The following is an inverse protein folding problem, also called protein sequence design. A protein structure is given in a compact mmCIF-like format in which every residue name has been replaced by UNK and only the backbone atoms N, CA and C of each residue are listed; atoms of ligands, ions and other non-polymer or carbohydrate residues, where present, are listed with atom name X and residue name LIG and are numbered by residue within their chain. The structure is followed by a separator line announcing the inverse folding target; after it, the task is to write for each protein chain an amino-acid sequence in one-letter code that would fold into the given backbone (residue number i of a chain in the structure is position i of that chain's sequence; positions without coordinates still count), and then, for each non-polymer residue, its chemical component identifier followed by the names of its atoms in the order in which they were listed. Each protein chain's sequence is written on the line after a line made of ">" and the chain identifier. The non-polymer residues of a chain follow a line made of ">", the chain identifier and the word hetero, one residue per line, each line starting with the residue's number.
data_IF_840540749065
#
_entry.id   IF_840540749065
#
_cell.length_a   1.000
_cell.length_b   1.000
_cell.length_c   1.000
_cell.angle_alpha   90.00
_cell.angle_beta   90.00
_cell.angle_gamma   90.00
#
_symmetry.space_group_name_H-M   'P 1'
#
loop_
_entity.id
_entity.type
_entity.pdbx_description
1 polymer ?
#
# COMPACT_ATOMS: atom_id res chain seq x y z
N UNK A 1 5.92 -25.48 -4.28
CA UNK A 1 4.19 -25.08 -5.11
C UNK A 1 4.38 -23.55 -4.85
N UNK A 2 4.75 -22.90 -3.67
CA UNK A 2 4.49 -21.43 -3.46
C UNK A 2 5.04 -20.50 -3.97
N UNK A 3 6.41 -20.71 -4.46
CA UNK A 3 6.91 -20.07 -5.35
C UNK A 3 6.17 -20.02 -6.89
N UNK A 4 5.56 -20.96 -7.30
CA UNK A 4 5.30 -20.99 -8.50
C UNK A 4 4.19 -20.38 -8.11
N UNK A 5 3.14 -20.46 -7.39
CA UNK A 5 1.99 -19.75 -7.26
C UNK A 5 2.48 -18.19 -6.95
N UNK A 6 3.39 -17.70 -6.46
CA UNK A 6 3.76 -16.28 -5.96
C UNK A 6 3.74 -15.89 -7.66
N UNK A 7 4.80 -16.25 -8.81
CA UNK A 7 4.68 -16.01 -9.80
C UNK A 7 4.01 -16.16 -10.58
N UNK A 8 2.92 -16.62 -10.90
CA UNK A 8 1.45 -16.23 -11.34
C UNK A 8 0.42 -15.42 -10.82
N UNK A 9 0.53 -15.32 -9.42
CA UNK A 9 -0.56 -14.01 -9.05
C UNK A 9 0.52 -12.83 -9.13
N UNK A 10 1.93 -12.77 -9.18
CA UNK A 10 2.17 -11.24 -9.49
C UNK A 10 3.92 -11.94 -10.24
N UNK A 11 4.02 -11.58 -11.66
CA UNK A 11 5.00 -12.10 -12.78
C UNK A 11 6.44 -11.48 -12.43
N UNK A 12 6.46 -10.22 -11.20
CA UNK A 12 7.51 -9.81 -11.21
C UNK A 12 8.37 -10.59 -10.31
N UNK A 13 7.81 -11.83 -9.23
CA UNK A 13 7.79 -12.76 -8.71
C UNK A 13 9.08 -13.55 -9.12
N UNK A 14 8.16 -13.75 -10.70
CA UNK A 14 9.60 -14.83 -11.85
C UNK A 14 10.73 -14.80 -11.38
N UNK A 15 11.66 -13.20 -11.71
CA UNK A 15 12.72 -13.47 -11.21
C UNK A 15 13.25 -13.90 -10.07
N UNK A 16 12.67 -13.82 -8.95
CA UNK A 16 12.72 -14.26 -7.77
C UNK A 16 12.93 -15.82 -7.44
N UNK A 17 12.21 -16.62 -8.60
CA UNK A 17 12.10 -17.65 -8.19
C UNK A 17 13.16 -18.32 -8.98
N UNK A 18 13.88 -17.52 -9.94
CA UNK A 18 14.94 -17.73 -10.38
C UNK A 18 16.12 -17.67 -9.60
N UNK A 19 15.96 -17.03 -8.66
CA UNK A 19 16.84 -16.63 -7.44
C UNK A 19 16.67 -17.37 -6.31
N UNK A 20 15.78 -18.28 -6.06
CA UNK A 20 15.04 -19.40 -5.25
C UNK A 20 15.75 -20.68 -5.84
N UNK A 21 15.54 -21.04 -7.17
CA UNK A 21 15.87 -22.16 -7.91
C UNK A 21 17.83 -21.54 -7.94
N UNK A 22 18.49 -20.55 -7.95
CA UNK A 22 20.31 -21.08 -7.94
C UNK A 22 20.18 -20.93 -6.09
N UNK A 23 19.94 -20.58 -5.46
CA UNK A 23 19.98 -21.01 -3.93
C UNK A 23 19.67 -22.01 -4.02
N UNK A 24 18.89 -23.12 -4.40
CA UNK A 24 18.68 -24.51 -4.28
C UNK A 24 19.19 -24.68 -5.57
N UNK A 25 20.40 -24.33 -6.65
CA UNK A 25 21.49 -25.55 -6.60
C UNK A 25 23.06 -25.22 -5.79
N UNK A 26 23.08 -24.13 -5.44
CA UNK A 26 24.45 -23.72 -5.12
C UNK A 26 24.85 -23.82 -3.79
N UNK A 27 23.78 -23.67 -2.90
CA UNK A 27 23.53 -23.57 -1.43
C UNK A 27 23.19 -25.36 -0.69
N UNK A 28 21.72 -25.45 -1.43
CA UNK A 28 21.41 -26.77 -0.65
C UNK A 28 21.99 -27.94 -1.56
N UNK A 29 22.49 -28.17 -2.64
CA UNK A 29 22.73 -29.07 -3.80
C UNK A 29 22.29 -30.22 -3.49
N UNK A 30 20.43 -30.48 -3.60
CA UNK A 30 20.10 -31.74 -3.25
C UNK A 30 19.63 -31.69 -4.90
N UNK A 31 19.87 -33.24 -4.82
CA UNK A 31 19.23 -33.54 -6.58
C UNK A 31 17.52 -33.68 -6.46
N UNK A 32 16.90 -34.22 -5.23
CA UNK A 32 15.51 -34.32 -4.90
C UNK A 32 15.07 -32.62 -4.26
N UNK A 33 15.93 -31.88 -4.65
CA UNK A 33 15.17 -30.93 -3.92
C UNK A 33 15.20 -29.97 -5.65
N UNK A 34 15.63 -30.32 -5.92
CA UNK A 34 15.48 -29.50 -7.51
C UNK A 34 14.83 -30.11 -8.01
N UNK A 35 14.39 -31.16 -8.07
CA UNK A 35 13.18 -32.37 -8.81
C UNK A 35 11.90 -31.87 -7.83
N UNK A 36 11.66 -31.99 -6.75
CA UNK A 36 10.39 -31.23 -6.29
C UNK A 36 10.62 -30.14 -6.18
N UNK A 37 11.12 -29.02 -6.34
CA UNK A 37 11.13 -27.39 -6.63
C UNK A 37 10.52 -27.43 -7.62
N UNK A 38 11.26 -27.97 -9.19
CA UNK A 38 10.50 -28.17 -10.46
C UNK A 38 9.05 -28.51 -10.13
N UNK A 39 8.71 -29.72 -9.86
CA UNK A 39 7.75 -30.47 -9.87
C UNK A 39 6.43 -29.54 -9.24
N UNK A 40 6.94 -28.68 -8.43
CA UNK A 40 6.22 -27.82 -7.94
C UNK A 40 6.21 -26.70 -8.37
N UNK A 41 6.86 -25.89 -9.73
CA UNK A 41 6.43 -24.92 -10.44
C UNK A 41 5.57 -25.37 -11.21
N UNK A 42 5.73 -26.62 -11.76
CA UNK A 42 4.83 -27.03 -12.95
C UNK A 42 3.20 -27.13 -12.83
N UNK A 43 2.84 -27.27 -11.81
CA UNK A 43 1.59 -27.18 -11.50
C UNK A 43 0.94 -25.67 -11.63
N UNK A 44 1.34 -24.60 -10.99
CA UNK A 44 1.13 -23.10 -11.17
C UNK A 44 1.37 -22.79 -13.08
N UNK A 45 2.55 -23.42 -13.44
CA UNK A 45 3.17 -23.01 -14.33
C UNK A 45 1.83 -23.48 -15.27
N UNK A 46 1.52 -24.37 -15.69
CA UNK A 46 0.26 -25.23 -16.51
C UNK A 46 -1.07 -24.19 -16.40
N UNK A 47 -1.15 -23.94 -14.77
CA UNK A 47 -2.59 -23.14 -14.54
C UNK A 47 -2.59 -21.75 -15.32
N UNK A 48 -1.59 -21.12 -15.12
CA UNK A 48 -1.34 -20.13 -16.08
C UNK A 48 -0.99 -20.04 -17.68
N UNK A 49 -0.40 -21.15 -18.32
CA UNK A 49 -1.19 -21.27 -19.61
C UNK A 49 -2.61 -21.49 -20.03
N UNK A 50 -2.88 -22.89 -19.21
CA UNK A 50 -4.22 -22.84 -19.62
C UNK A 50 -5.75 -21.50 -19.18
N UNK A 51 -5.09 -20.47 -18.54
CA UNK A 51 -5.50 -19.30 -18.32
C UNK A 51 -5.36 -18.95 -19.33
N UNK A 52 -4.23 -18.13 -19.92
CA UNK A 52 -3.97 -17.37 -21.16
C UNK A 52 -4.08 -18.29 -22.43
N UNK A 53 -4.53 -19.40 -22.54
CA UNK A 53 -5.26 -19.91 -23.28
C UNK A 53 -6.72 -19.51 -23.55
N UNK A 54 -7.12 -19.54 -22.84
CA UNK A 54 -8.93 -19.42 -22.32
C UNK A 54 -8.89 -17.88 -22.88
N UNK A 55 -8.14 -16.84 -22.04
CA UNK A 55 -8.49 -15.28 -22.66
C UNK A 55 -7.79 -15.10 -23.94
N UNK A 56 -6.71 -15.00 -24.12
CA UNK A 56 -5.66 -14.98 -24.78
C UNK A 56 -5.07 -16.02 -26.28
N UNK A 57 -6.15 -16.84 -26.20
CA UNK A 57 -6.07 -18.02 -27.57
C UNK A 57 -4.27 -18.67 -27.78
N UNK A 58 -3.38 -18.27 -26.53
CA UNK A 58 -1.81 -18.78 -26.69
C UNK A 58 -1.51 -18.76 -25.24
N UNK A 59 -0.86 -20.05 -24.69
CA UNK A 59 -0.38 -20.43 -23.46
C UNK A 59 0.40 -19.16 -23.00
N UNK A 60 1.34 -18.22 -24.02
CA UNK A 60 2.31 -17.17 -23.40
C UNK A 60 1.87 -15.52 -23.81
N UNK A 61 0.57 -15.81 -24.21
CA UNK A 61 0.58 -14.22 -24.19
C UNK A 61 -0.31 -13.91 -23.12
N UNK A 62 0.22 -12.99 -22.40
CA UNK A 62 0.08 -12.33 -21.08
C UNK A 62 -0.94 -10.83 -21.45
N UNK A 63 -1.69 -10.73 -19.90
CA UNK A 63 -2.21 -9.50 -19.58
C UNK A 63 -1.41 -8.29 -20.39
N UNK A 64 -0.54 -8.38 -20.31
CA UNK A 64 0.65 -7.17 -20.47
C UNK A 64 0.36 -6.59 -22.07
N UNK A 65 0.44 -7.65 -22.77
CA UNK A 65 -0.09 -7.10 -24.48
C UNK A 65 -0.86 -6.60 -24.40
N UNK A 66 -1.99 -6.81 -23.99
CA UNK A 66 -3.17 -6.01 -24.21
C UNK A 66 -3.33 -4.46 -23.12
N UNK A 67 -1.89 -4.19 -22.62
CA UNK A 67 -2.24 -3.38 -21.61
C UNK A 67 -2.68 -1.87 -21.80
N UNK A 68 -3.73 -1.06 -21.65
CA UNK A 68 -4.03 0.12 -21.77
C UNK A 68 -2.74 0.95 -22.05
N UNK A 69 -2.77 1.93 -23.49
CA UNK A 69 -1.51 2.84 -24.00
C UNK A 69 -1.58 3.78 -22.63
N UNK A 70 -2.26 4.15 -22.09
CA UNK A 70 -2.39 5.47 -20.97
C UNK A 70 -1.30 5.43 -19.96
N UNK A 71 -1.26 3.92 -19.38
CA UNK A 71 0.07 3.41 -18.84
C UNK A 71 1.40 2.91 -19.76
N UNK A 72 1.43 2.88 -20.65
CA UNK A 72 2.66 3.25 -21.27
C UNK A 72 3.49 4.37 -21.38
N UNK A 73 4.71 4.55 -21.11
CA UNK A 73 5.39 5.68 -21.29
C UNK A 73 5.90 5.49 -22.51
N UNK A 74 5.88 6.63 -23.43
CA UNK A 74 6.43 6.00 -25.33
C UNK A 74 8.30 6.20 -25.01
N UNK A 75 8.46 6.68 -25.94
CA UNK A 75 9.96 6.14 -26.67
C UNK A 75 11.01 6.10 -25.25
N UNK A 76 11.63 5.13 -25.21
CA UNK A 76 12.47 4.85 -24.34
C UNK A 76 12.71 4.12 -23.31
N UNK A 77 11.71 3.22 -23.28
CA UNK A 77 11.24 2.69 -22.40
C UNK A 77 11.17 1.43 -22.62
N UNK A 78 12.13 0.19 -21.33
CA UNK A 78 11.88 -1.04 -22.05
C UNK A 78 10.76 -1.59 -21.27
N UNK A 79 9.81 -2.61 -22.25
CA UNK A 79 8.49 -3.18 -22.32
C UNK A 79 7.68 -1.93 -21.91
N UNK A 80 8.03 -0.88 -22.29
CA UNK A 80 6.90 -0.10 -22.33
C UNK A 80 6.22 0.88 -21.00
N UNK A 81 7.08 0.17 -19.73
CA UNK A 81 7.25 0.80 -18.92
C UNK A 81 8.25 0.94 -17.88
N UNK A 82 9.52 0.32 -18.28
CA UNK A 82 10.51 0.19 -17.71
C UNK A 82 11.15 1.60 -17.68
N UNK A 83 12.11 2.64 -17.07
CA UNK A 83 13.19 3.73 -17.40
C UNK A 83 14.44 3.48 -16.13
N UNK A 84 15.13 4.12 -16.40
CA UNK A 84 16.25 4.22 -15.86
C UNK A 84 15.99 4.40 -14.44
N UNK A 85 16.78 3.69 -13.51
CA UNK A 85 16.28 4.24 -12.17
C UNK A 85 16.74 5.69 -11.99
N UNK A 86 15.89 5.53 -10.95
CA UNK A 86 15.33 7.23 -10.62
C UNK A 86 15.72 7.03 -8.67
N UNK A 87 16.99 7.86 -8.47
CA UNK A 87 17.16 7.51 -7.15
C UNK A 87 16.49 8.83 -6.21
N UNK A 88 16.02 9.79 -6.64
CA UNK A 88 14.88 10.66 -5.99
C UNK A 88 13.71 9.87 -5.59
N UNK A 89 13.69 8.76 -6.17
CA UNK A 89 12.09 7.94 -6.20
C UNK A 89 12.55 7.03 -4.84
N UNK A 90 13.80 6.35 -4.62
CA UNK A 90 14.05 5.21 -3.38
C UNK A 90 14.21 5.77 -2.54
N UNK A 91 14.45 7.48 -1.97
CA UNK A 91 14.29 7.34 -0.42
C UNK A 91 12.86 7.54 -0.20
N UNK A 92 11.85 7.90 -1.60
CA UNK A 92 10.92 8.49 -1.34
C UNK A 92 10.18 7.04 -1.17
N UNK A 93 10.27 5.73 -1.58
CA UNK A 93 9.54 4.34 -0.88
C UNK A 93 10.14 3.89 -0.25
N UNK A 94 11.39 4.49 0.79
CA UNK A 94 11.66 3.93 1.87
C UNK A 94 11.23 4.82 2.90
N UNK A 95 11.13 6.04 3.00
CA UNK A 95 11.28 6.72 4.12
C UNK A 95 10.23 8.03 3.98
N UNK A 96 9.44 8.20 2.75
CA UNK A 96 8.73 9.30 2.95
C UNK A 96 7.19 9.27 3.35
N UNK A 97 7.29 10.24 4.52
CA UNK A 97 5.67 9.98 5.28
C UNK A 97 4.44 9.73 4.33
N UNK A 98 4.56 9.87 3.07
CA UNK A 98 2.80 9.42 2.47
C UNK A 98 3.29 7.92 2.30
N UNK A 99 4.37 7.63 1.55
CA UNK A 99 4.29 5.73 1.04
C UNK A 99 5.76 5.52 1.00
N UNK A 100 6.80 6.02 2.60
CA UNK A 100 7.72 5.39 2.95
C UNK A 100 7.33 3.78 3.93
N UNK A 101 8.63 3.09 2.98
CA UNK A 101 8.54 1.43 3.77
C UNK A 101 8.39 1.28 5.51
N UNK A 102 9.91 2.35 5.71
CA UNK A 102 9.98 2.48 7.10
C UNK A 102 9.39 3.11 7.80
N UNK A 103 8.29 4.17 6.78
CA UNK A 103 7.97 5.04 8.08
C UNK A 103 6.87 4.46 8.20
N UNK A 104 5.59 3.45 7.16
CA UNK A 104 4.61 2.85 7.83
C UNK A 104 5.13 1.72 8.33
N UNK A 105 5.94 1.13 8.00
CA UNK A 105 6.85 -0.19 9.02
C UNK A 105 7.87 -0.10 9.59
N UNK A 106 8.47 0.80 10.98
CA UNK A 106 9.55 1.04 11.26
C UNK A 106 10.42 -0.23 11.88
N UNK A 107 9.73 -1.41 12.43
CA UNK A 107 10.57 -2.43 12.56
C UNK A 107 10.96 -3.46 11.78
N UNK A 108 11.40 -3.07 10.40
CA UNK A 108 11.62 -3.25 9.51
C UNK A 108 12.77 -3.21 9.14
N UNK A 109 13.22 -1.86 9.89
CA UNK A 109 14.64 -1.37 9.83
C UNK A 109 15.46 -2.47 10.82
N UNK A 110 14.73 -2.94 11.90
CA UNK A 110 15.28 -4.09 12.54
C UNK A 110 15.77 -5.19 11.39
N UNK A 111 15.55 -5.54 10.29
CA UNK A 111 15.29 -6.81 9.28
C UNK A 111 16.53 -6.31 8.87
N UNK A 112 16.94 -4.74 8.41
CA UNK A 112 17.67 -4.40 7.72
C UNK A 112 18.96 -4.94 8.66
N UNK A 113 18.97 -4.57 10.00
CA UNK A 113 20.19 -4.99 11.36
C UNK A 113 20.34 -6.60 10.78
N UNK A 114 19.15 -7.63 10.72
CA UNK A 114 19.63 -8.33 10.62
C UNK A 114 20.26 -9.41 9.95
N UNK A 115 20.21 -8.50 8.58
CA UNK A 115 20.26 -8.82 7.14
C UNK A 115 22.09 -9.07 7.64
N UNK A 116 22.21 -7.82 8.34
CA UNK A 116 23.97 -7.39 8.10
C UNK A 116 24.37 -8.66 8.81
N UNK A 117 23.43 -9.42 9.96
CA UNK A 117 24.01 -10.49 11.37
C UNK A 117 24.20 -11.71 10.17
N UNK A 118 23.09 -11.75 9.48
CA UNK A 118 23.17 -13.11 8.60
C UNK A 118 24.30 -13.40 7.26
N UNK A 119 24.69 -11.95 7.09
CA UNK A 119 25.56 -11.90 5.92
C UNK A 119 27.25 -12.34 6.91
N UNK A 120 27.26 -11.64 8.11
CA UNK A 120 28.70 -11.99 8.77
C UNK A 120 28.79 -13.11 8.96
N UNK A 121 27.57 -13.92 9.34
CA UNK A 121 27.95 -15.31 9.88
C UNK A 121 27.84 -16.26 8.94
N UNK A 122 29.14 -16.98 8.71
CA UNK A 122 29.70 -17.76 7.63
C UNK A 122 28.80 -18.75 7.28
N UNK A 123 27.24 -19.17 8.22
CA UNK A 123 26.52 -20.61 8.06
C UNK A 123 25.89 -20.24 7.15
N UNK A 124 25.43 -18.94 7.33
CA UNK A 124 23.79 -18.11 6.99
C UNK A 124 24.34 -17.28 5.76
N UNK A 125 25.23 -17.46 4.85
CA UNK A 125 25.50 -16.72 3.81
C UNK A 125 24.76 -16.32 2.70
N UNK A 126 24.72 -18.03 2.49
CA UNK A 126 23.64 -18.30 1.20
C UNK A 126 22.14 -17.64 1.42
N UNK A 127 21.91 -17.62 2.54
CA UNK A 127 20.58 -17.38 2.59
C UNK A 127 20.16 -15.60 2.86
N UNK A 128 21.40 -14.85 3.48
CA UNK A 128 21.49 -13.45 3.39
C UNK A 128 21.83 -12.81 2.04
N UNK A 129 22.55 -13.39 1.14
CA UNK A 129 22.78 -13.30 -0.67
C UNK A 129 21.14 -13.23 -0.86
N UNK A 130 20.34 -14.61 -0.71
CA UNK A 130 19.09 -14.45 -1.45
C UNK A 130 18.29 -13.49 -0.95
N UNK A 131 18.18 -13.53 0.23
CA UNK A 131 17.55 -11.92 1.03
C UNK A 131 17.84 -10.78 -0.03
N UNK A 132 19.17 -10.41 0.08
CA UNK A 132 19.73 -9.32 -0.20
C UNK A 132 19.38 -9.16 -1.65
N UNK A 133 19.43 -9.86 -2.65
CA UNK A 133 19.63 -9.98 -3.90
C UNK A 133 18.11 -9.99 -4.61
N UNK A 134 16.71 -10.58 -3.40
CA UNK A 134 15.31 -10.24 -3.43
C UNK A 134 15.11 -9.07 -3.75
N UNK A 135 15.43 -8.49 -2.24
CA UNK A 135 15.32 -6.88 -1.97
C UNK A 135 15.96 -5.97 -2.71
N UNK A 136 16.91 -6.17 -3.17
CA UNK A 136 18.01 -5.32 -4.30
C UNK A 136 16.75 -5.29 -5.32
N UNK A 137 16.43 -6.23 -5.76
CA UNK A 137 15.64 -6.60 -7.38
C UNK A 137 14.14 -5.87 -7.06
N UNK A 138 12.91 -5.83 -6.25
CA UNK A 138 12.45 -5.08 -6.05
C UNK A 138 12.24 -3.94 -5.66
N UNK A 139 13.58 -3.34 -4.93
CA UNK A 139 13.86 -1.78 -4.94
C UNK A 139 13.76 -1.57 -6.45
N UNK A 140 14.93 -2.13 -7.21
CA UNK A 140 15.12 -1.73 -8.62
C UNK A 140 14.37 -1.58 -9.28
N UNK A 141 13.57 -3.07 -9.21
CA UNK A 141 12.24 -2.79 -10.11
C UNK A 141 11.43 -1.68 -9.74
N UNK A 142 10.95 -1.11 -8.67
CA UNK A 142 10.69 -0.01 -8.27
C UNK A 142 10.92 1.17 -8.70
N UNK A 143 11.85 1.63 -8.13
CA UNK A 143 12.77 2.50 -8.83
C UNK A 143 13.16 2.95 -10.10
N UNK A 144 12.54 1.97 -11.13
CA UNK A 144 12.54 1.79 -12.64
C UNK A 144 11.28 1.95 -13.72
N UNK A 145 10.57 2.20 -12.44
CA UNK A 145 8.45 1.88 -13.13
C UNK A 145 8.19 3.14 -12.94
N UNK A 146 7.48 3.10 -14.54
CA UNK A 146 7.03 4.16 -14.53
C UNK A 146 6.38 5.26 -13.67
N UNK A 147 5.25 4.15 -13.26
CA UNK A 147 4.37 4.34 -12.19
C UNK A 147 4.65 3.56 -10.74
N UNK A 148 5.81 3.89 -10.57
CA UNK A 148 6.59 3.86 -9.19
C UNK A 148 6.16 3.78 -7.73
N UNK A 149 5.06 5.36 -7.87
CA UNK A 149 4.04 5.63 -7.00
C UNK A 149 2.77 4.28 -6.39
N UNK A 150 2.29 3.85 -7.39
CA UNK A 150 1.66 2.29 -7.21
C UNK A 150 0.19 3.00 -7.37
N UNK A 151 -0.75 4.05 -7.55
CA UNK A 151 -1.81 4.55 -7.88
C UNK A 151 -2.13 5.14 -6.27
N UNK A 152 -3.07 4.89 -6.22
CA UNK A 152 -3.87 5.61 -4.82
C UNK A 152 -3.69 4.65 -3.54
N UNK A 153 -2.19 4.83 -2.76
CA UNK A 153 -2.28 3.64 -1.63
C UNK A 153 -1.06 4.71 -0.87
N UNK A 154 -1.12 3.91 0.33
CA UNK A 154 -0.77 4.74 2.08
C UNK A 154 0.55 4.23 1.68
N UNK A 155 0.62 3.21 0.68
CA UNK A 155 1.94 2.19 1.17
C UNK A 155 3.14 2.17 -0.23
N UNK A 156 4.42 1.66 -0.31
CA UNK A 156 4.70 1.12 -1.39
C UNK A 156 4.52 -0.15 -2.18
N UNK A 157 3.31 0.01 -2.56
CA UNK A 157 2.63 -1.25 -3.47
C UNK A 157 3.56 -2.40 -3.91
N UNK A 158 4.33 -1.85 -4.57
CA UNK A 158 5.03 -2.87 -5.46
C UNK A 158 6.80 -3.39 -4.35
N UNK A 159 6.83 -2.67 -2.81
CA UNK A 159 7.69 -3.15 -2.46
C UNK A 159 6.90 -4.45 -1.42
N UNK A 160 5.78 -4.46 -1.45
CA UNK A 160 4.77 -5.38 -0.97
C UNK A 160 5.24 -6.90 -0.96
N UNK A 161 5.62 -7.76 -2.21
CA UNK A 161 6.60 -8.69 -2.00
C UNK A 161 7.63 -8.71 -1.53
N UNK A 162 8.30 -7.61 -1.31
CA UNK A 162 9.85 -7.64 -0.63
C UNK A 162 9.69 -7.89 1.02
N UNK A 163 8.73 -7.33 1.30
CA UNK A 163 8.63 -7.21 2.80
C UNK A 163 8.79 -8.56 3.76
N UNK A 164 8.38 -9.71 3.50
CA UNK A 164 8.86 -10.63 3.89
C UNK A 164 10.30 -11.24 3.70
N UNK A 165 11.07 -11.11 3.04
CA UNK A 165 12.47 -11.08 3.09
C UNK A 165 13.39 -10.26 3.76
N UNK A 166 13.22 -9.24 3.85
CA UNK A 166 13.43 -8.48 5.35
C UNK A 166 12.30 -8.42 6.61
N UNK A 167 11.75 -9.20 6.46
CA UNK A 167 11.00 -9.37 8.01
C UNK A 167 11.39 -10.39 8.67
N UNK A 168 12.31 -11.81 7.74
CA UNK A 168 12.77 -12.88 7.94
C UNK A 168 13.61 -12.35 9.00
N UNK A 169 14.79 -11.55 8.80
CA UNK A 169 16.04 -11.36 9.45
C UNK A 169 15.76 -10.63 10.82
N UNK A 170 14.39 -10.09 11.17
CA UNK A 170 13.80 -9.38 12.01
C UNK A 170 14.37 -10.12 13.55
N UNK A 171 14.20 -11.85 13.37
CA UNK A 171 14.13 -12.19 14.47
C UNK A 171 15.53 -12.31 15.46
N UNK A 172 16.47 -12.10 14.69
CA UNK A 172 17.89 -11.51 15.25
C UNK A 172 17.66 -10.17 15.86
N UNK A 173 17.18 -9.33 15.54
CA UNK A 173 16.85 -8.10 16.13
C UNK A 173 16.31 -8.02 17.37
N UNK A 174 15.14 -9.09 17.50
CA UNK A 174 14.30 -9.11 18.83
C UNK A 174 14.87 -10.24 19.61
N UNK A 175 16.13 -11.23 19.25
CA UNK A 175 17.12 -11.61 20.13
C UNK A 175 18.03 -10.50 20.99
N UNK A 176 18.34 -9.85 20.00
CA UNK A 176 19.80 -9.05 20.27
C UNK A 176 19.04 -7.66 20.80
N UNK A 177 17.89 -6.84 20.76
CA UNK A 177 17.54 -5.60 20.84
C UNK A 177 15.96 -5.34 21.08
N UNK A 178 15.21 -6.34 22.28
CA UNK A 178 13.96 -6.88 22.63
C UNK A 178 12.85 -6.09 22.33
N UNK A 179 13.49 -4.94 23.47
CA UNK A 179 13.11 -3.72 24.20
C UNK A 179 12.57 -2.59 22.50
N UNK A 180 13.73 -2.38 21.82
CA UNK A 180 13.21 -2.06 20.63
C UNK A 180 12.68 -2.04 19.49
N UNK A 181 12.52 -3.64 19.55
CA UNK A 181 12.10 -4.45 18.50
C UNK A 181 10.99 -4.59 18.62
N UNK A 182 9.95 -4.35 20.01
CA UNK A 182 8.74 -4.37 20.07
C UNK A 182 8.38 -3.47 20.22
N UNK A 183 9.19 -2.20 20.29
CA UNK A 183 8.45 -0.60 20.29
C UNK A 183 8.21 -0.64 18.65
N UNK A 184 9.12 -0.64 18.42
CA UNK A 184 9.01 -0.35 16.86
C UNK A 184 7.86 -1.39 16.10
N UNK A 185 7.64 -2.33 16.52
CA UNK A 185 6.78 -3.52 15.92
C UNK A 185 5.33 -2.64 16.44
N UNK A 186 5.44 -2.59 17.65
CA UNK A 186 4.01 -2.19 18.05
C UNK A 186 3.62 -0.90 17.38
N UNK A 187 4.60 0.40 17.00
CA UNK A 187 4.29 1.17 16.28
C UNK A 187 3.58 1.09 14.88
N UNK A 188 4.21 0.19 13.79
CA UNK A 188 4.50 -0.76 12.82
C UNK A 188 2.91 -1.25 12.72
N UNK A 189 2.73 -2.17 13.62
CA UNK A 189 1.23 -2.76 13.81
C UNK A 189 0.13 -1.53 14.18
N UNK A 190 0.70 -0.48 14.60
CA UNK A 190 -0.69 0.38 14.73
C UNK A 190 -0.74 1.43 13.56
N UNK A 191 0.36 1.86 12.92
CA UNK A 191 0.24 2.70 11.74
C UNK A 191 -0.72 1.58 10.89
N UNK A 192 0.10 0.51 10.38
CA UNK A 192 -0.90 -0.13 9.39
C UNK A 192 -2.26 -1.05 9.80
N UNK A 193 -2.50 -0.92 10.73
CA UNK A 193 -3.93 -1.39 11.50
C UNK A 193 -4.76 -0.15 11.15
N UNK A 194 -4.23 1.37 11.47
CA UNK A 194 -4.88 2.34 11.10
C UNK A 194 -5.10 2.50 10.12
N UNK A 195 -3.94 2.77 9.09
CA UNK A 195 -4.25 2.61 7.84
C UNK A 195 -5.10 2.11 7.16
N UNK A 196 -5.31 0.23 7.74
CA UNK A 196 -6.00 -0.75 6.92
C UNK A 196 -7.48 -0.49 7.17
N UNK A 197 -7.59 0.00 8.40
CA UNK A 197 -9.31 0.22 9.41
C UNK A 197 -9.88 1.66 8.60
N UNK A 198 -9.35 2.31 8.42
CA UNK A 198 -9.49 3.53 7.68
C UNK A 198 -9.82 3.34 6.15
N UNK A 199 -8.58 3.93 5.41
CA UNK A 199 -8.73 3.60 4.27
C UNK A 199 -6.96 3.24 3.42
N UNK A 200 -6.56 2.35 2.71
CA UNK A 200 -5.62 1.51 2.37
C UNK A 200 -5.43 2.08 1.35
N UNK A 201 -6.35 2.69 0.85
CA UNK A 201 -6.31 3.51 -0.24
C UNK A 201 -6.69 5.30 -0.90
N UNK A 202 -6.01 6.09 0.25
CA UNK A 202 -5.74 7.15 1.39
C UNK A 202 -6.07 7.89 -0.08
N UNK A 203 -7.07 9.09 -0.54
CA UNK A 203 -7.45 9.29 -1.78
C UNK A 203 -6.35 10.37 -2.05
N UNK A 204 -6.15 10.66 -2.78
CA UNK A 204 -5.31 11.60 -3.45
C UNK A 204 -5.87 12.30 -4.30
N UNK A 205 -6.40 14.42 -3.97
CA UNK A 205 -7.02 15.13 -4.26
C UNK A 205 -6.99 15.86 -5.62
N UNK A 206 -6.62 14.67 -6.73
CA UNK A 206 -6.76 15.17 -8.16
C UNK A 206 -6.92 13.78 -8.47
N UNK A 207 -7.69 14.11 -9.73
CA UNK A 207 -7.69 12.91 -10.95
C UNK A 207 -6.09 12.26 -11.77
N UNK A 208 -5.16 12.96 -11.38
CA UNK A 208 -3.83 12.26 -11.51
C UNK A 208 -3.41 11.78 -10.65
N UNK A 209 -3.13 10.76 -11.12
CA UNK A 209 -2.97 9.45 -10.43
C UNK A 209 -2.12 9.74 -9.88
N UNK A 210 -2.15 9.03 -8.42
CA UNK A 210 -1.27 9.12 -7.47
C UNK A 210 -0.52 10.56 -6.71
N UNK A 211 -0.92 11.55 -7.50
CA UNK A 211 -0.29 12.47 -6.83
C UNK A 211 -1.69 13.63 -6.02
N UNK A 212 -1.03 14.74 -5.45
CA UNK A 212 -1.66 15.79 -4.95
C UNK A 212 -1.57 17.31 -5.00
N UNK A 213 -2.34 18.19 -5.79
CA UNK A 213 -1.81 19.07 -6.73
C UNK A 213 -0.65 20.26 -5.56
N UNK A 214 0.15 20.06 -5.99
CA UNK A 214 1.29 21.58 -5.38
C UNK A 214 1.63 20.69 -3.93
N UNK A 215 1.81 19.88 -3.89
CA UNK A 215 2.37 19.20 -2.56
C UNK A 215 3.09 17.39 -2.97
N UNK A 216 4.09 18.06 -2.66
CA UNK A 216 5.73 16.94 -3.14
C UNK A 216 5.06 16.04 -2.14
N UNK A 217 6.07 14.67 -2.30
CA UNK A 217 5.36 13.33 -1.72
C UNK A 217 6.12 13.70 -0.23
N UNK A 218 7.09 15.06 0.14
CA UNK A 218 7.58 14.67 1.29
C UNK A 218 6.53 15.70 2.21
N UNK A 219 5.76 16.11 1.66
CA UNK A 219 4.93 17.03 2.32
C UNK A 219 3.42 16.67 2.75
N UNK A 220 3.10 15.49 2.08
CA UNK A 220 1.87 14.95 2.36
C UNK A 220 2.13 13.73 3.08
N UNK A 221 1.73 13.54 4.80
CA UNK A 221 1.09 11.94 5.31
C UNK A 221 -0.45 11.75 5.44
N UNK A 222 -0.55 10.98 4.87
CA UNK A 222 -2.17 10.07 5.15
C UNK A 222 -2.01 10.15 6.22
N UNK A 223 -1.52 9.68 7.15
CA UNK A 223 -1.41 8.69 8.57
C UNK A 223 -2.33 10.48 9.81
N UNK A 224 -1.22 11.36 9.53
CA UNK A 224 -1.61 12.29 10.35
C UNK A 224 -2.78 13.73 9.54
N UNK A 225 -2.67 13.67 8.50
CA UNK A 225 -3.65 14.56 7.92
C UNK A 225 -5.25 14.28 7.69
N UNK A 226 -5.44 11.97 7.05
CA UNK A 226 -5.92 11.69 6.62
C UNK A 226 -7.08 10.71 7.65
N UNK A 227 -5.98 9.66 7.89
CA UNK A 227 -6.20 8.47 8.39
C UNK A 227 -6.77 8.77 9.90
N UNK A 228 -6.15 9.18 10.52
CA UNK A 228 -5.96 9.00 11.83
C UNK A 228 -7.35 10.45 12.66
N UNK A 229 -7.04 11.77 11.51
CA UNK A 229 -8.78 12.62 11.59
C UNK A 229 -9.83 11.95 11.20
N UNK A 230 -9.98 10.83 10.43
CA UNK A 230 -10.90 10.01 9.74
C UNK A 230 -11.58 9.39 11.39
N UNK A 231 -10.31 8.21 11.85
CA UNK A 231 -10.35 7.27 12.94
C UNK A 231 -11.07 8.31 14.24
N UNK A 232 -10.75 9.58 14.26
CA UNK A 232 -10.65 9.77 15.50
C UNK A 232 -12.12 10.68 15.46
N UNK A 233 -12.62 11.63 14.32
CA UNK A 233 -13.55 12.46 13.83
C UNK A 233 -14.39 12.02 13.09
N UNK A 234 -14.22 11.18 12.68
CA UNK A 234 -15.09 10.50 11.39
C UNK A 234 -15.05 11.06 10.64
N UNK A 235 -14.26 12.31 10.62
CA UNK A 235 -14.02 13.02 8.83
C UNK A 235 -12.30 13.19 8.82
N UNK A 236 -12.18 13.53 7.60
CA UNK A 236 -10.71 13.75 7.03
C UNK A 236 -10.56 15.47 7.07
N UNK A 237 -10.73 15.79 8.43
CA UNK A 237 -10.83 17.57 8.67
C UNK A 237 -9.80 18.17 8.22
N UNK A 238 -8.55 17.77 8.43
CA UNK A 238 -7.60 18.48 8.09
C UNK A 238 -7.43 18.38 6.46
N UNK A 239 -7.30 17.57 6.21
CA UNK A 239 -7.44 17.00 4.39
C UNK A 239 -7.96 18.00 3.66
N UNK A 240 -9.85 17.75 4.18
CA UNK A 240 -10.88 18.74 3.63
C UNK A 240 -10.24 20.52 3.47
N UNK A 241 -10.17 20.78 4.96
CA UNK A 241 -9.44 22.05 5.01
C UNK A 241 -8.80 22.86 3.84
N UNK A 242 -7.63 21.80 3.89
CA UNK A 242 -6.63 22.21 2.45
C UNK A 242 -6.74 22.49 1.37
N UNK A 243 -8.30 21.05 0.80
CA UNK A 243 -8.35 21.10 -0.38
C UNK A 243 -9.71 22.60 -0.50
N UNK A 244 -10.17 22.96 0.40
CA UNK A 244 -10.60 23.67 0.38
C UNK A 244 -10.35 25.31 0.40
N UNK A 245 -8.99 25.13 0.77
CA UNK A 245 -8.30 26.62 0.60
C UNK A 245 -7.40 26.47 -0.74
N UNK A 246 -7.23 25.25 -1.01
CA UNK A 246 -6.75 24.78 -2.51
C UNK A 246 -7.81 25.75 -3.74
N UNK A 247 -9.10 24.90 -3.47
CA UNK A 247 -10.33 25.36 -4.61
C UNK A 247 -10.43 27.29 -4.38
N UNK A 248 -10.16 27.48 -2.90
CA UNK A 248 -11.20 28.80 -3.17
C UNK A 248 -9.83 30.16 -3.52
N UNK A 249 -8.62 29.46 -3.58
CA UNK A 249 -7.09 30.35 -3.85
C UNK A 249 -7.57 30.16 -5.46
N UNK A 250 -7.62 28.76 -5.87
CA UNK A 250 -7.66 28.54 -7.77
C UNK A 250 -9.00 29.48 -8.30
N UNK A 251 -9.99 29.43 -7.39
CA UNK A 251 -11.48 29.98 -8.00
C UNK A 251 -11.04 31.58 -7.84
N UNK A 252 -10.55 32.20 -6.74
CA UNK A 252 -10.40 33.49 -6.70
C UNK A 252 -9.49 34.38 -7.83
N UNK A 253 -8.17 33.28 -8.10
CA UNK A 253 -7.17 33.30 -9.17
C UNK A 253 -7.67 33.40 -10.76
N UNK A 254 -8.91 32.42 -11.00
CA UNK A 254 -9.72 32.66 -11.87
C UNK A 254 -10.71 33.35 -12.48
N UNK A 255 -11.16 34.06 -11.34
CA UNK A 255 -12.06 35.30 -11.24
C UNK A 255 -11.71 36.52 -11.30
N UNK A 256 -9.91 36.45 -10.88
CA UNK A 256 -8.93 37.76 -11.47
C UNK A 256 -9.07 37.71 -12.65
N UNK A 257 -9.03 36.80 -13.38
CA UNK A 257 -8.12 37.20 -14.95
C UNK A 257 -9.89 37.08 -15.76
N UNK A 258 -10.21 37.51 -15.15
CA UNK A 258 -11.97 37.94 -16.15
C UNK A 258 -12.71 39.10 -15.38
N UNK A 259 -11.49 40.25 -15.03
CA UNK A 259 -11.66 41.47 -14.90
C UNK A 259 -12.53 41.86 -13.49
N UNK A 260 -13.03 41.32 -13.01
CA UNK A 260 -14.06 41.28 -11.79
C UNK A 260 -13.35 42.08 -10.40
N UNK A 261 -13.83 43.20 -10.14
CA UNK A 261 -13.64 44.01 -8.84
C UNK A 261 -13.64 43.29 -8.13
N UNK A 262 -12.78 43.69 -7.01
CA UNK A 262 -12.05 42.82 -5.74
C UNK A 262 -13.18 42.60 -4.44
N UNK A 263 -14.17 43.63 -4.40
CA UNK A 263 -15.42 43.27 -3.55
C UNK A 263 -16.28 41.98 -4.32
N UNK A 264 -16.56 42.22 -5.92
CA UNK A 264 -17.30 41.26 -6.19
C UNK A 264 -16.60 39.84 -6.06
N UNK A 265 -15.31 39.77 -6.31
CA UNK A 265 -14.27 38.52 -6.36
C UNK A 265 -14.43 37.81 -5.22
N UNK A 266 -14.63 38.73 -3.61
CA UNK A 266 -14.84 38.18 -2.58
C UNK A 266 -16.30 37.66 -2.35
N UNK A 267 -16.91 38.51 -2.80
CA UNK A 267 -18.47 37.88 -2.30
C UNK A 267 -18.98 36.27 -2.98
N UNK A 268 -17.91 36.30 -4.50
CA UNK A 268 -18.01 35.04 -5.38
C UNK A 268 -17.48 34.11 -4.17
N UNK A 269 -16.13 34.21 -4.15
CA UNK A 269 -15.43 33.35 -2.88
C UNK A 269 -16.16 32.71 -1.92
N UNK A 270 -16.43 33.88 -1.31
CA UNK A 270 -17.33 33.27 -0.07
C UNK A 270 -18.80 32.69 -0.18
N UNK A 271 -19.13 33.08 -1.33
CA UNK A 271 -20.64 32.02 -1.52
C UNK A 271 -20.25 30.58 -2.23
N UNK A 272 -19.23 30.32 -2.68
CA UNK A 272 -18.17 28.82 -2.75
C UNK A 272 -18.13 28.58 -1.83
N UNK A 273 -17.43 29.12 -0.60
CA UNK A 273 -17.10 28.44 0.66
C UNK A 273 -18.54 28.47 1.32
N UNK A 274 -19.33 29.25 1.51
CA UNK A 274 -20.63 28.37 2.32
C UNK A 274 -21.23 27.45 1.64
N UNK A 275 -21.56 27.61 0.25
CA UNK A 275 -21.58 26.04 -0.62
C UNK A 275 -20.79 24.70 0.15
N UNK A 276 -19.57 25.51 0.03
CA UNK A 276 -18.78 23.64 0.59
C UNK A 276 -18.82 23.10 1.72
N UNK A 277 -19.20 24.72 2.97
CA UNK A 277 -19.22 24.28 4.55
C UNK A 277 -20.49 23.79 4.45
N UNK A 278 -21.71 23.88 3.45
CA UNK A 278 -22.84 23.73 3.69
C UNK A 278 -23.15 22.23 3.09
N UNK A 279 -22.40 21.75 2.30
CA UNK A 279 -22.13 20.17 1.94
C UNK A 279 -21.40 19.35 2.28
N UNK A 280 -20.28 19.81 3.09
CA UNK A 280 -20.09 19.21 3.82
C UNK A 280 -20.71 18.61 5.47
N UNK A 281 -21.31 20.21 5.58
CA UNK A 281 -23.00 19.91 6.90
C UNK A 281 -23.66 18.62 6.65
N UNK A 282 -24.43 19.20 5.53
CA UNK A 282 -25.30 17.82 4.91
C UNK A 282 -24.48 16.86 4.65
N UNK A 283 -23.33 16.61 4.39
CA UNK A 283 -22.91 14.69 4.06
C UNK A 283 -22.89 14.34 2.81
N UNK A 284 -23.33 15.54 1.86
CA UNK A 284 -23.24 14.91 0.56
C UNK A 284 -21.67 15.69 -0.22
N UNK A 285 -21.57 14.97 -2.09
CA UNK A 285 -20.29 15.74 -2.46
C UNK A 285 -19.96 17.26 -2.58
N UNK A 286 -18.77 17.52 -2.03
CA UNK A 286 -18.45 19.20 -2.47
C UNK A 286 -17.65 19.60 -2.92
N UNK A 287 -17.06 20.87 -3.81
CA UNK A 287 -16.28 21.38 -4.55
C UNK A 287 -15.30 21.16 -3.99
N UNK A 288 -14.15 20.21 -3.63
CA UNK A 288 -13.12 19.80 -3.16
C UNK A 288 -11.34 19.74 -4.17
N UNK A 289 -12.08 19.09 -5.06
CA UNK A 289 -11.39 18.26 -5.78
C UNK A 289 -10.73 19.57 -6.85
N UNK A 290 -9.08 19.71 -6.98
CA UNK A 290 -8.97 20.62 -8.30
C UNK A 290 -8.31 19.26 -9.53
N UNK A 291 -8.76 19.18 -10.47
CA UNK A 291 -8.45 18.84 -11.92
C UNK A 291 -7.48 19.60 -12.61
N UNK A 292 -6.60 18.88 -12.86
CA UNK A 292 -5.67 19.08 -14.14
C UNK A 292 -6.06 19.12 -15.55
N UNK A 293 -6.84 19.71 -15.96
CA UNK A 293 -7.08 19.91 -17.29
C UNK A 293 -5.91 20.37 -18.78
N UNK A 294 -4.86 19.66 -19.32
CA UNK A 294 -4.29 20.28 -20.06
C UNK A 294 -2.71 19.84 -19.85
N UNK A 295 -1.70 19.85 -21.00
CA UNK A 295 -0.53 20.15 -20.75
C UNK A 295 0.03 21.11 -19.93
N UNK A 296 1.51 20.79 -19.23
CA UNK A 296 2.40 21.64 -18.36
C UNK A 296 2.26 22.88 -18.49
N UNK A 297 2.34 23.75 -19.99
CA UNK A 297 2.89 24.66 -20.53
C UNK A 297 1.34 25.74 -20.60
N UNK A 298 -0.18 24.63 -20.37
CA UNK A 298 -1.19 25.28 -20.98
C UNK A 298 -2.77 24.44 -19.84
N UNK A 299 -1.88 24.25 -18.76
CA UNK A 299 -2.64 23.56 -17.83
C UNK A 299 -4.03 24.53 -17.11
N UNK A 300 -5.01 24.57 -17.62
CA UNK A 300 -6.45 24.96 -16.72
C UNK A 300 -6.71 23.85 -15.15
N UNK A 301 -7.58 24.21 -14.47
CA UNK A 301 -7.70 23.44 -13.48
C UNK A 301 -9.41 23.10 -13.72
N UNK A 302 -10.05 22.38 -13.56
CA UNK A 302 -11.30 22.47 -12.66
C UNK A 302 -11.30 21.82 -11.73
N UNK A 303 -12.59 22.47 -10.88
CA UNK A 303 -13.14 22.10 -9.80
C UNK A 303 -14.47 21.44 -10.05
N UNK A 304 -13.96 19.96 -9.30
CA UNK A 304 -14.20 18.66 -9.21
C UNK A 304 -15.49 18.69 -7.57
N UNK A 305 -16.52 17.89 -7.78
CA UNK A 305 -17.26 17.46 -6.74
C UNK A 305 -16.27 16.25 -5.62
N UNK A 306 -15.65 16.46 -4.50
CA UNK A 306 -15.27 15.39 -3.62
C UNK A 306 -16.31 14.54 -3.21
N UNK A 307 -16.14 13.05 -3.23
CA UNK A 307 -16.79 12.58 -2.36
C UNK A 307 -16.76 11.98 -0.79
N UNK A 308 -15.42 12.21 -0.38
CA UNK A 308 -14.90 12.64 0.91
C UNK A 308 -15.68 13.11 2.12
N UNK A 309 -16.73 13.74 1.81
CA UNK A 309 -18.01 14.41 2.66
C UNK A 309 -19.17 13.18 3.09
N UNK A 310 -19.33 12.01 2.04
CA UNK A 310 -19.65 10.94 2.47
C UNK A 310 -19.32 10.18 3.79
N UNK A 311 -18.28 10.23 4.12
CA UNK A 311 -17.68 9.63 5.12
C UNK A 311 -18.14 9.65 6.33
N UNK A 312 -18.89 8.95 7.05
CA UNK A 312 -19.45 9.43 8.01
C UNK A 312 -19.34 8.07 9.02
N UNK A 313 -18.42 7.20 8.99
CA UNK A 313 -17.83 5.61 9.99
C UNK A 313 -16.27 6.17 10.41
N UNK A 314 -16.06 6.18 11.55
CA UNK A 314 -14.46 6.29 11.82
C UNK A 314 -13.51 4.69 11.12
N UNK A 315 -14.25 3.82 10.89
CA UNK A 315 -13.88 2.52 10.57
C UNK A 315 -14.86 2.07 9.47
N UNK A 316 -14.33 1.81 8.13
CA UNK A 316 -14.89 1.47 7.06
C UNK A 316 -14.44 1.54 5.72
N UNK A 317 -14.01 1.03 4.76
CA UNK A 317 -13.31 0.93 3.61
C UNK A 317 -14.04 1.92 2.77
N UNK A 318 -13.24 3.20 2.76
CA UNK A 318 -13.20 3.75 1.88
C UNK A 318 -13.72 3.85 0.57
N UNK A 319 -14.99 4.45 -0.30
CA UNK A 319 -15.80 4.25 -1.09
C UNK A 319 -15.25 4.70 -2.49
N UNK A 320 -14.21 6.04 -2.28
CA UNK A 320 -13.77 6.62 -3.62
C UNK A 320 -12.29 5.86 -3.80
N UNK A 321 -11.93 5.20 -2.89
CA UNK A 321 -10.60 4.28 -3.19
C UNK A 321 -10.64 2.88 -4.33
N UNK A 322 -12.16 2.35 -3.04
CA UNK A 322 -12.52 0.99 -3.66
C UNK A 322 -13.13 0.43 -4.72
N UNK A 323 -14.07 1.83 -4.96
CA UNK A 323 -15.29 2.13 -5.97
C UNK A 323 -14.73 2.77 -6.94
N UNK A 324 -13.92 4.08 -7.04
CA UNK A 324 -13.83 5.11 -7.46
C UNK A 324 -14.15 4.95 -8.67
N UNK A 325 -13.98 3.74 -9.90
CA UNK A 325 -14.69 3.81 -11.05
C UNK A 325 -16.28 3.56 -11.03
N UNK A 326 -16.66 2.85 -10.51
CA UNK A 326 -17.97 2.21 -10.38
C UNK A 326 -18.76 3.20 -9.85
N UNK A 327 -18.57 4.14 -8.51
CA UNK A 327 -19.28 4.81 -7.99
C UNK A 327 -19.37 6.05 -8.78
N UNK A 328 -18.44 6.53 -9.63
CA UNK A 328 -18.71 7.30 -10.32
C UNK A 328 -19.85 6.93 -11.79
N UNK A 329 -19.59 5.92 -12.06
CA UNK A 329 -20.60 5.43 -13.14
C UNK A 329 -21.94 4.85 -12.74
N UNK A 330 -22.20 4.75 -11.12
CA UNK A 330 -23.56 4.84 -10.35
C UNK A 330 -23.93 3.39 -10.47
N UNK A 331 -22.68 2.46 -10.63
CA UNK A 331 -23.30 0.63 -10.64
C UNK A 331 -23.24 0.52 -9.53
N UNK A 332 -22.48 1.13 -8.27
CA UNK A 332 -21.86 0.33 -7.11
C UNK A 332 -22.22 1.46 -6.19
N UNK A 333 -22.70 1.53 -5.29
CA UNK A 333 -22.86 2.63 -3.70
C UNK A 333 -23.03 3.79 -3.99
N UNK A 334 -24.25 4.21 -3.77
CA UNK A 334 -24.24 5.35 -4.33
C UNK A 334 -24.55 6.30 -3.10
N UNK A 335 -24.28 7.42 -2.94
CA UNK A 335 -24.43 8.21 -1.90
C UNK A 335 -25.70 7.58 -0.64
N UNK A 336 -25.28 7.74 0.20
CA UNK A 336 -26.44 6.85 1.49
C UNK A 336 -27.21 5.69 1.13
N UNK A 337 -26.62 4.82 -0.12
CA UNK A 337 -26.99 3.15 0.06
C UNK A 337 -26.57 2.40 0.88
N UNK A 338 -26.98 1.53 0.94
CA UNK A 338 -26.85 -0.12 2.17
C UNK A 338 -25.71 -0.22 1.90
N UNK A 339 -25.00 -0.26 0.55
CA UNK A 339 -23.65 -1.17 0.54
C UNK A 339 -22.83 0.03 0.78
N UNK A 340 -22.82 1.15 0.73
CA UNK A 340 -22.04 2.18 1.18
C UNK A 340 -21.97 1.92 2.69
N UNK A 341 -23.11 1.76 3.35
CA UNK A 341 -23.15 1.75 4.99
C UNK A 341 -22.43 0.63 5.29
N UNK A 342 -22.59 -0.91 4.61
CA UNK A 342 -21.89 -2.30 5.35
C UNK A 342 -21.16 -2.17 4.38
N UNK A 343 -20.17 -1.10 3.82
CA UNK A 343 -18.74 -1.44 3.13
C UNK A 343 -17.38 -1.31 4.54
N UNK A 344 -17.18 -2.61 4.42
CA UNK A 344 -16.24 -2.83 5.67
C UNK A 344 -15.18 -3.93 4.80
N UNK A 345 -14.02 -4.07 6.12
CA UNK A 345 -12.86 -4.93 5.87
C UNK A 345 -12.72 -5.62 6.78
N UNK A 346 -13.87 -5.29 8.00
CA UNK A 346 -13.60 -6.61 9.06
C UNK A 346 -15.05 -6.42 9.35
N UNK A 347 -15.27 -8.22 9.83
CA UNK A 347 -16.14 -8.87 10.64
C UNK A 347 -17.28 -8.17 11.96
N UNK A 348 -16.58 -7.45 12.64
CA UNK A 348 -16.82 -6.46 14.11
C UNK A 348 -17.85 -5.56 13.56
N UNK A 349 -17.59 -5.11 12.32
CA UNK A 349 -19.12 -4.12 12.04
C UNK A 349 -20.04 -4.71 11.94
N UNK A 350 -20.20 -5.55 11.72
CA UNK A 350 -21.78 -6.71 12.15
C UNK A 350 -22.14 -6.22 13.61
N UNK A 351 -20.94 -6.48 14.41
CA UNK A 351 -21.50 -6.43 15.76
C UNK A 351 -21.72 -5.21 16.40
N UNK A 352 -20.80 -4.08 15.81
CA UNK A 352 -20.41 -2.93 16.21
C UNK A 352 -20.39 -1.78 14.84
N UNK A 353 -21.78 -1.60 14.06
CA UNK A 353 -21.77 -1.32 13.15
C UNK A 353 -21.71 0.59 13.00
N UNK A 354 -20.06 1.03 12.19
CA UNK A 354 -19.92 2.32 11.84
C UNK A 354 -19.27 2.89 13.32
N UNK A 355 -18.36 1.95 14.09
CA UNK A 355 -18.23 2.12 15.37
C UNK A 355 -16.30 1.89 15.50
N UNK A 356 -15.57 2.18 16.33
CA UNK A 356 -14.28 1.65 16.35
C UNK A 356 -14.32 0.02 17.33
N UNK A 357 -15.50 0.21 18.02
CA UNK A 357 -15.45 -1.26 18.93
C UNK A 357 -15.93 -2.64 17.46
N UNK A 358 -15.87 -2.54 16.60
CA UNK A 358 -15.87 -2.92 15.13
C UNK A 358 -14.20 -3.99 15.18
N UNK A 359 -13.52 -3.03 15.60
CA UNK A 359 -12.25 -3.71 15.44
C UNK A 359 -11.97 -4.82 16.41
N UNK A 360 -12.87 -4.85 17.46
CA UNK A 360 -12.87 -6.04 18.91
C UNK A 360 -11.73 -7.32 18.40
N UNK A 361 -13.24 -7.89 17.88
CA UNK A 361 -13.49 -9.15 17.32
C UNK A 361 -12.24 -9.03 17.02
N UNK A 362 -11.51 -8.38 15.75
CA UNK A 362 -10.33 -8.29 14.92
C UNK A 362 -8.73 -8.67 16.07
N UNK A 363 -8.93 -7.46 16.95
CA UNK A 363 -7.85 -7.35 18.06
C UNK A 363 -7.92 -8.76 18.88
N UNK A 364 -9.24 -9.01 19.66
CA UNK A 364 -9.00 -10.24 20.55
C UNK A 364 -8.66 -11.53 19.59
N UNK A 365 -8.94 -11.67 18.31
CA UNK A 365 -8.49 -12.87 17.55
C UNK A 365 -7.22 -12.74 18.10
N UNK A 366 -6.45 -11.62 17.55
CA UNK A 366 -4.97 -11.21 16.74
C UNK A 366 -4.24 -11.86 18.43
N UNK A 367 -4.99 -11.09 19.60
CA UNK A 367 -4.37 -11.30 20.80
C UNK A 367 -4.66 -12.63 21.25
N UNK A 368 -5.51 -13.80 20.64
CA UNK A 368 -5.76 -15.12 21.22
C UNK A 368 -4.94 -15.77 20.53
N UNK A 369 -4.57 -15.60 19.33
CA UNK A 369 -3.13 -16.16 18.56
C UNK A 369 -2.08 -15.60 18.93
N UNK A 370 -1.47 -14.63 18.87
CA UNK A 370 -0.39 -14.35 19.72
C UNK A 370 -0.36 -14.92 20.92
N UNK A 371 -1.00 -15.06 22.00
CA UNK A 371 -1.03 -15.95 23.55
C UNK A 371 -0.74 -17.23 23.21
N UNK A 372 -1.85 -17.00 21.80
CA UNK A 372 -1.59 -19.48 21.60
C UNK A 372 -0.01 -19.50 21.08
N UNK A 373 0.95 -18.68 20.28
CA UNK A 373 1.89 -18.80 19.73
C UNK A 373 2.56 -18.55 20.73
N UNK A 374 2.45 -17.93 21.34
CA UNK A 374 3.65 -17.43 22.83
C UNK A 374 3.31 -19.14 23.44
N UNK A 375 2.34 -19.61 24.06
CA UNK A 375 2.23 -20.56 24.55
C UNK A 375 2.88 -21.67 24.68
N UNK A 376 2.51 -21.97 22.76
CA UNK A 376 3.69 -23.17 22.34
C UNK A 376 5.08 -23.13 21.91
N UNK A 377 5.12 -21.71 21.97
CA UNK A 377 6.46 -21.75 21.68
C UNK A 377 7.18 -21.67 23.33
N UNK A 378 6.42 -21.33 24.35
CA UNK A 378 7.09 -22.03 25.82
C UNK A 378 6.88 -23.40 26.41
N UNK A 379 5.89 -24.05 25.64
CA UNK A 379 5.53 -25.39 25.60
C UNK A 379 7.11 -26.34 25.14
N UNK A 380 7.55 -25.73 23.98
CA UNK A 380 8.73 -26.20 23.15
C UNK A 380 9.79 -25.92 23.58
N UNK A 381 9.88 -24.83 24.09
CA UNK A 381 11.36 -24.50 24.76
C UNK A 381 11.53 -25.47 26.18
N UNK A 382 9.75 -25.69 26.70
CA UNK A 382 10.35 -26.87 28.47
C UNK A 382 10.35 -27.97 27.63
N UNK A 383 9.73 -29.01 26.41
CA UNK A 383 10.40 -29.98 26.47
C UNK A 383 11.59 -30.03 25.37
N UNK A 384 12.24 -29.12 24.82
CA UNK A 384 13.74 -28.92 24.73
C UNK A 384 14.60 -29.07 26.18
N UNK A 385 14.41 -28.29 27.17
CA UNK A 385 14.98 -28.16 28.46
C UNK A 385 15.33 -29.24 29.08
N UNK A 386 13.87 -30.22 29.05
CA UNK A 386 13.50 -31.40 29.70
C UNK A 386 14.38 -32.25 28.72
N UNK A 387 14.83 -32.46 27.78
CA UNK A 387 15.61 -33.59 26.87
C UNK A 387 16.63 -33.35 26.89
N UNK A 388 17.11 -32.45 27.04
CA UNK A 388 19.05 -31.60 27.57
C UNK A 388 19.27 -32.02 29.09
N UNK A 389 18.32 -31.99 29.68
CA UNK A 389 18.12 -33.05 31.05
C UNK A 389 18.31 -34.27 31.43
N UNK A 390 17.88 -34.96 30.10
CA UNK A 390 17.72 -36.34 30.54
C UNK A 390 18.85 -37.07 29.54
N UNK A 391 19.18 -36.05 28.61
CA UNK A 391 21.13 -37.14 28.52
C UNK A 391 21.94 -35.95 28.62
N UNK A 392 22.66 -35.32 29.82
CA UNK A 392 23.84 -34.95 29.96
C UNK A 392 24.82 -35.57 29.24
N UNK A 393 25.72 -34.69 28.50
CA UNK A 393 26.75 -35.52 27.71
C UNK A 393 27.62 -35.90 28.87
#
# INVERSE_FOLDING_TARGET
>A
MCAGYAAITNYIIAVVVIFLGLYVFLAVRSKNGWLWFGLGLLGPFLLICVYNIACFGTPFTTNYRHQNPFFISGTNTFLGVFILPRWDVLLAILFSPFRGLFFSSPVLLIGLWGLVWLFRNKNFRAEAWLLIVALGFFVLFNISFNGWDGGDTAVPRYLGPAVPFLALPIVFGFIRFFKTSCALAIISIAIMLLTTAVDPEAPIGTRDIARILDRPLWQYNPLTEYELPIFLTKRAGPFMRKQEEQVLHYYEKELANRDMTPELRRTEVEKLRQFIEDSIAAGVPAPLVLTRIGQAASAQYSIDMSELPLLTGPISANFDGIYGGWSAHGEFGSPGSEQLRWNSFNFGEFLFPQSRWSLLPLLLGCGLFGWLAFRTAREVDAIANNRDALHPI
#
